data_IF_689947598417
#
_entry.id   IF_689947598417
#
_cell.length_a   1.000
_cell.length_b   1.000
_cell.length_c   1.000
_cell.angle_alpha   90.00
_cell.angle_beta   90.00
_cell.angle_gamma   90.00
#
_symmetry.space_group_name_H-M   'P 1'
#
loop_
_entity.id
_entity.type
_entity.pdbx_description
1 polymer ?
#
# COMPACT_ATOMS: atom_id res chain seq x y z
N UNK A 1 21.19 8.50 4.29
CA UNK A 1 20.36 7.37 3.65
C UNK A 1 20.91 7.36 2.01
N UNK A 2 21.24 6.28 1.81
CA UNK A 2 21.98 5.59 0.42
C UNK A 2 20.79 6.31 -0.41
N UNK A 3 21.13 6.25 -2.03
CA UNK A 3 20.14 6.39 -3.00
C UNK A 3 19.37 5.41 -3.21
N UNK A 4 20.13 4.16 -3.02
CA UNK A 4 19.46 2.51 -3.13
C UNK A 4 18.93 2.41 -2.37
N UNK A 5 18.35 2.99 -0.86
CA UNK A 5 17.65 3.00 0.09
C UNK A 5 16.19 3.68 -0.72
N UNK A 6 16.35 5.04 -0.48
CA UNK A 6 15.23 5.60 -1.33
C UNK A 6 14.77 4.59 -2.60
N UNK A 7 15.52 4.14 -3.54
CA UNK A 7 15.12 3.21 -4.45
C UNK A 7 13.99 2.23 -3.94
N UNK A 8 14.40 1.57 -3.32
CA UNK A 8 13.87 0.09 -2.47
C UNK A 8 12.80 0.80 -1.61
N UNK A 9 12.87 1.96 -1.11
CA UNK A 9 11.93 2.05 -0.24
C UNK A 9 10.28 2.74 -1.78
N UNK A 10 11.00 3.78 -2.93
CA UNK A 10 10.02 3.76 -3.75
C UNK A 10 9.11 2.92 -4.24
N UNK A 11 10.11 1.45 -4.36
CA UNK A 11 9.23 0.18 -5.04
C UNK A 11 8.34 -0.57 -3.96
N UNK A 12 8.80 -0.45 -2.61
CA UNK A 12 7.91 -1.22 -1.13
C UNK A 12 6.86 -0.30 -1.61
N UNK A 13 6.63 1.15 -1.63
CA UNK A 13 5.80 1.80 -1.50
C UNK A 13 4.42 1.76 -2.50
N UNK A 14 4.98 1.79 -3.80
CA UNK A 14 4.35 1.17 -4.98
C UNK A 14 3.86 -0.05 -5.10
N UNK A 15 4.62 -0.89 -4.47
CA UNK A 15 4.13 -2.84 -3.98
C UNK A 15 3.16 -2.39 -3.17
N UNK A 16 3.05 -1.95 -2.01
CA UNK A 16 2.30 -1.73 -0.91
C UNK A 16 1.26 -1.08 -1.57
N UNK A 17 0.88 -0.33 -2.23
CA UNK A 17 0.14 0.78 -2.66
C UNK A 17 -0.69 0.39 -3.53
N UNK A 18 -0.31 -0.68 -4.30
CA UNK A 18 -0.92 -1.04 -5.42
C UNK A 18 -1.41 -2.48 -4.90
N UNK A 19 -1.14 -3.22 -3.95
CA UNK A 19 -1.66 -4.25 -3.34
C UNK A 19 -2.47 -4.14 -2.39
N UNK A 20 -3.22 -2.89 -1.90
CA UNK A 20 -3.86 -2.74 -0.96
C UNK A 20 -5.23 -2.53 -1.91
N UNK A 21 -4.90 -1.93 -2.64
CA UNK A 21 -6.21 -1.34 -3.67
C UNK A 21 -6.64 -2.32 -4.62
N UNK A 22 -6.15 -3.39 -5.09
CA UNK A 22 -5.74 -5.20 -5.54
C UNK A 22 -6.95 -5.56 -4.47
N UNK A 23 -6.36 -5.73 -3.31
CA UNK A 23 -7.05 -6.65 -2.29
C UNK A 23 -8.69 -5.70 -1.81
N UNK A 24 -8.37 -4.63 -1.50
CA UNK A 24 -10.14 -3.95 -1.50
C UNK A 24 -10.58 -4.43 -3.14
N UNK A 25 -9.94 -4.44 -4.31
CA UNK A 25 -11.10 -4.87 -5.47
C UNK A 25 -11.73 -6.21 -5.40
N UNK A 26 -10.88 -7.38 -4.98
CA UNK A 26 -10.89 -8.36 -4.93
C UNK A 26 -11.88 -8.85 -3.83
N UNK A 27 -12.22 -8.07 -2.55
CA UNK A 27 -12.91 -8.18 -1.24
C UNK A 27 -14.24 -7.55 -1.71
N UNK A 28 -14.25 -6.78 -2.64
CA UNK A 28 -15.89 -5.84 -3.24
C UNK A 28 -16.68 -7.26 -4.13
N UNK A 29 -15.88 -8.00 -5.04
CA UNK A 29 -16.10 -8.87 -5.55
C UNK A 29 -16.22 -10.30 -4.43
N UNK A 30 -15.96 -10.62 -4.15
CA UNK A 30 -15.89 -11.45 -2.85
C UNK A 30 -17.10 -10.96 -2.06
N UNK A 31 -17.37 -10.22 -1.32
CA UNK A 31 -18.18 -9.64 -0.74
C UNK A 31 -19.95 -9.41 -1.18
N UNK A 32 -19.90 -8.93 -2.49
CA UNK A 32 -21.06 -9.04 -3.29
C UNK A 32 -21.90 -10.17 -3.41
N UNK A 33 -20.96 -11.28 -3.46
CA UNK A 33 -21.68 -12.10 -3.76
C UNK A 33 -22.47 -13.51 -2.49
N UNK A 34 -23.64 -13.59 -2.80
CA UNK A 34 -24.27 -14.48 -1.40
C UNK A 34 -23.93 -15.95 -1.63
N UNK A 35 -23.41 -16.44 -2.19
CA UNK A 35 -23.23 -17.89 -2.20
C UNK A 35 -22.00 -18.38 -2.09
N UNK A 36 -21.96 -19.48 -1.46
CA UNK A 36 -20.43 -20.09 -1.11
C UNK A 36 -19.71 -19.79 0.17
N UNK A 37 -19.10 -20.59 0.65
CA UNK A 37 -18.14 -19.90 1.59
C UNK A 37 -17.25 -18.99 1.45
N UNK A 38 -17.69 -17.53 2.47
CA UNK A 38 -17.20 -16.66 2.37
C UNK A 38 -15.06 -16.97 2.52
N UNK A 39 -14.50 -17.47 3.15
CA UNK A 39 -13.08 -17.60 2.67
C UNK A 39 -12.58 -18.81 1.88
N UNK A 40 -13.54 -19.60 1.19
CA UNK A 40 -13.19 -19.97 -0.24
C UNK A 40 -12.97 -19.63 -1.45
N UNK A 41 -13.82 -18.65 -1.39
CA UNK A 41 -14.08 -17.32 -2.45
C UNK A 41 -12.53 -16.79 -2.62
N UNK A 42 -12.62 -16.01 -0.76
CA UNK A 42 -11.59 -15.50 -0.72
C UNK A 42 -9.95 -16.13 -1.20
N UNK A 43 -9.70 -17.17 -0.88
CA UNK A 43 -9.09 -17.93 -1.00
C UNK A 43 -8.46 -18.62 -2.80
N UNK A 44 -9.93 -18.72 -3.39
CA UNK A 44 -9.81 -18.94 -5.36
C UNK A 44 -9.97 -17.23 -5.66
N UNK A 45 -9.88 -16.49 -4.90
CA UNK A 45 -9.89 -14.83 -5.76
C UNK A 45 -8.82 -14.45 -6.62
N UNK A 46 -8.85 -14.27 -7.80
CA UNK A 46 -7.32 -14.08 -8.43
C UNK A 46 -7.10 -12.54 -8.00
N UNK A 47 -7.82 -11.21 -8.02
CA UNK A 47 -7.46 -10.35 -7.67
C UNK A 47 -7.22 -10.86 -6.03
N UNK A 48 -7.67 -10.99 -5.04
CA UNK A 48 -6.96 -11.37 -3.60
C UNK A 48 -5.77 -12.23 -3.72
N UNK A 49 -5.49 -13.48 -4.25
CA UNK A 49 -4.25 -13.83 -4.29
C UNK A 49 -3.26 -12.76 -5.03
N UNK A 50 -3.48 -12.21 -6.00
CA UNK A 50 -2.59 -11.22 -6.64
C UNK A 50 -2.40 -9.93 -5.34
N UNK A 51 -2.85 -9.46 -4.74
CA UNK A 51 -2.79 -8.75 -3.41
C UNK A 51 -2.22 -9.63 -2.70
N UNK A 52 -2.46 -10.26 -1.99
CA UNK A 52 -1.67 -10.94 -1.32
C UNK A 52 -0.24 -10.88 -1.54
N UNK A 53 0.26 -11.67 -2.99
CA UNK A 53 1.64 -11.60 -3.53
C UNK A 53 2.01 -10.40 -3.46
N UNK A 54 1.77 -9.37 -3.97
CA UNK A 54 2.08 -7.89 -3.54
C UNK A 54 2.40 -7.35 -2.50
N UNK A 55 1.62 -7.93 -1.49
CA UNK A 55 1.80 -7.44 -0.10
C UNK A 55 3.07 -8.25 0.47
N UNK A 56 3.19 -9.37 -0.06
CA UNK A 56 4.62 -10.31 0.22
C UNK A 56 5.75 -9.95 -0.39
N UNK A 57 5.82 -9.53 -1.53
CA UNK A 57 7.20 -8.88 -2.19
C UNK A 57 7.24 -7.48 -1.30
N UNK A 58 6.37 -6.26 -1.22
CA UNK A 58 6.64 -5.41 -0.19
C UNK A 58 7.26 -5.91 1.45
N UNK A 59 6.79 -6.61 1.80
CA UNK A 59 7.10 -7.23 2.99
C UNK A 59 8.69 -7.66 2.56
N UNK A 60 9.00 -8.25 2.63
CA UNK A 60 10.49 -8.71 1.80
C UNK A 60 11.70 -7.67 1.87
N UNK A 61 10.87 -6.59 1.21
CA UNK A 61 11.29 -5.33 0.15
C UNK A 61 12.04 -4.76 1.70
N UNK A 62 10.35 -4.38 2.89
CA UNK A 62 10.62 -4.19 4.16
C UNK A 62 11.50 -4.56 4.78
N UNK A 63 11.50 -5.95 5.04
CA UNK A 63 12.00 -6.34 6.03
C UNK A 63 13.77 -6.22 5.70
N UNK A 64 14.17 -6.29 4.28
CA UNK A 64 15.49 -6.24 3.85
C UNK A 64 15.44 -4.15 3.60
N UNK A 65 15.18 -3.57 4.23
CA UNK A 65 15.16 -2.04 4.22
C UNK A 65 15.72 -1.90 5.82
N UNK A 66 15.00 -2.94 7.13
CA UNK A 66 15.03 -3.08 8.01
C UNK A 66 15.88 -3.41 8.89
N UNK A 67 17.02 -4.34 7.82
CA UNK A 67 18.12 -4.92 8.01
C UNK A 67 19.45 -4.03 7.77
N UNK A 68 19.40 -3.01 6.72
CA UNK A 68 19.99 -1.79 6.81
C UNK A 68 19.83 -0.50 7.37
N UNK A 69 18.62 -0.54 7.75
CA UNK A 69 18.16 1.49 8.23
C UNK A 69 17.33 0.82 9.66
N UNK A 70 16.96 2.53 10.52
CA UNK A 70 16.58 2.40 11.71
C UNK A 70 14.88 2.24 11.28
N UNK A 71 14.13 1.51 11.82
CA UNK A 71 12.62 1.90 11.69
C UNK A 71 12.34 3.16 11.67
N UNK A 72 12.60 3.53 12.73
CA UNK A 72 12.10 5.58 12.49
C UNK A 72 12.21 6.05 11.17
N UNK A 73 13.20 5.85 10.50
CA UNK A 73 13.50 5.98 9.21
C UNK A 73 12.74 5.50 7.90
N UNK A 74 12.48 3.85 8.07
CA UNK A 74 11.99 3.13 7.27
C UNK A 74 10.71 3.39 7.19
N UNK A 75 9.45 3.14 8.34
CA UNK A 75 8.27 3.08 8.73
C UNK A 75 7.26 4.07 8.42
N UNK A 76 8.20 5.45 8.36
CA UNK A 76 7.51 6.77 7.88
C UNK A 76 7.24 6.95 6.00
N UNK A 77 8.60 6.48 5.28
CA UNK A 77 8.52 6.11 4.48
C UNK A 77 7.87 5.44 3.68
N UNK A 78 7.36 4.33 4.24
CA UNK A 78 6.19 3.37 3.56
C UNK A 78 5.09 3.30 3.23
N UNK A 79 4.75 4.98 4.17
CA UNK A 79 3.35 5.80 4.46
C UNK A 79 3.31 6.87 2.89
N UNK A 80 4.22 7.02 2.07
CA UNK A 80 4.29 7.01 1.03
C UNK A 80 3.26 6.12 -0.20
N UNK A 81 2.97 5.38 0.41
CA UNK A 81 1.75 4.03 -0.50
C UNK A 81 0.50 4.75 0.01
N UNK A 82 0.30 5.66 0.76
CA UNK A 82 -1.16 6.72 0.85
C UNK A 82 -1.83 7.20 -0.45
N UNK A 83 -0.34 7.95 -0.96
CA UNK A 83 -0.65 8.61 -2.52
C UNK A 83 -1.16 7.44 -3.19
N UNK A 84 -0.29 6.75 -3.38
CA UNK A 84 -0.81 5.42 -4.28
C UNK A 84 -1.83 4.56 -4.04
N UNK A 85 -2.23 4.73 -3.07
CA UNK A 85 -3.96 4.15 -2.66
C UNK A 85 -4.90 4.63 -3.06
N UNK A 86 -4.72 6.03 -2.49
CA UNK A 86 -5.99 7.05 -2.92
C UNK A 86 -6.23 7.51 -4.17
N UNK A 87 -5.03 7.35 -5.29
CA UNK A 87 -4.78 7.41 -6.83
C UNK A 87 -5.70 6.20 -7.18
N UNK A 88 -5.30 5.50 -6.99
CA UNK A 88 -5.81 3.99 -7.11
C UNK A 88 -7.21 3.27 -6.90
N UNK A 89 -7.77 3.84 -5.48
CA UNK A 89 -8.57 3.95 -4.95
C UNK A 89 -9.78 4.70 -5.94
N UNK A 90 -9.36 5.67 -6.43
CA UNK A 90 -9.89 7.25 -7.11
C UNK A 90 -10.38 6.58 -8.65
N UNK A 91 -9.30 5.69 -8.90
CA UNK A 91 -9.24 5.53 -10.52
C UNK A 91 -9.78 3.91 -10.72
N UNK A 92 -9.58 3.06 -9.68
CA UNK A 92 -9.83 1.51 -10.40
C UNK A 92 -10.59 1.36 -9.37
N UNK A 93 -11.76 2.10 -8.34
CA UNK A 93 -12.39 1.50 -7.51
C UNK A 93 -13.70 2.40 -7.29
N UNK A 94 -12.99 3.63 -8.20
CA UNK A 94 -14.45 4.65 -8.73
C UNK A 94 -14.56 4.75 -7.03
N UNK A 95 -14.06 5.32 -6.24
CA UNK A 95 -13.70 5.81 -4.53
C UNK A 95 -14.34 7.46 -4.95
N UNK A 96 -14.66 8.13 -3.64
CA UNK A 96 -14.85 9.60 -4.15
C UNK A 96 -13.72 9.65 -2.24
N UNK A 97 -12.32 10.31 -3.12
CA UNK A 97 -11.42 10.62 -2.26
C UNK A 97 -11.61 12.27 -2.32
N UNK A 98 -12.10 12.73 -1.14
CA UNK A 98 -12.59 13.86 -0.57
C UNK A 98 -11.29 14.82 -0.87
N UNK A 99 -11.29 16.55 -0.66
CA UNK A 99 -10.14 17.07 -0.74
C UNK A 99 -10.02 17.07 0.50
N UNK A 100 -10.66 16.88 1.65
CA UNK A 100 -10.03 16.66 3.08
C UNK A 100 -8.93 15.31 3.18
N UNK A 101 -9.31 14.38 2.79
CA UNK A 101 -8.56 13.29 2.76
C UNK A 101 -7.28 13.26 1.70
N UNK A 102 -6.86 14.16 0.78
CA UNK A 102 -6.14 14.41 0.17
C UNK A 102 -5.04 15.28 0.45
N UNK A 103 -5.70 16.73 1.53
CA UNK A 103 -5.02 17.69 2.56
C UNK A 103 -4.65 16.76 3.39
N UNK A 104 -5.03 15.84 4.15
CA UNK A 104 -4.69 14.45 5.38
C UNK A 104 -3.11 13.93 4.52
N UNK A 105 -3.31 13.39 3.82
CA UNK A 105 -2.35 12.64 2.72
C UNK A 105 -1.05 13.51 2.68
N UNK A 106 -1.44 15.03 2.00
CA UNK A 106 -0.48 15.81 1.72
C UNK A 106 0.38 16.24 3.55
N UNK A 107 -0.29 16.27 4.61
CA UNK A 107 0.16 16.56 5.66
C UNK A 107 1.29 15.44 5.92
N UNK A 108 0.65 14.05 5.71
CA UNK A 108 1.35 12.58 5.96
C UNK A 108 2.61 12.56 4.90
N UNK A 109 2.89 13.23 4.01
CA UNK A 109 3.82 13.01 3.17
C UNK A 109 4.56 14.46 3.80
N UNK A 110 4.28 15.59 3.93
CA UNK A 110 5.13 16.73 4.70
C UNK A 110 5.89 16.16 5.87
N UNK A 111 4.98 15.25 6.43
CA UNK A 111 5.62 14.79 8.04
C UNK A 111 6.68 13.57 7.62
N UNK A 112 6.81 13.19 7.28
CA UNK A 112 7.57 11.99 6.17
C UNK A 112 8.67 12.64 5.69
N UNK A 113 8.68 13.87 4.87
CA UNK A 113 9.35 14.93 4.50
C UNK A 113 10.33 15.25 5.61
N UNK A 114 10.01 15.93 6.35
CA UNK A 114 10.71 16.29 8.02
C UNK A 114 11.76 14.93 8.54
N UNK A 115 10.90 13.91 9.06
CA UNK A 115 11.11 12.44 9.78
C UNK A 115 12.77 12.02 8.75
N UNK A 116 12.74 12.42 7.43
CA UNK A 116 13.55 12.13 6.86
C UNK A 116 14.97 13.24 6.42
N UNK A 117 14.69 14.51 7.21
CA UNK A 117 15.50 15.48 7.49
C UNK A 117 16.63 15.09 8.57
N UNK A 118 15.86 14.21 9.73
CA UNK A 118 16.60 14.07 10.90
C UNK A 118 17.31 12.59 10.79
#
# INVERSE_FOLDING_TARGET
>A
MMATTLLWVAIASLLGGVGHVILAKGMKVVGAAAIGSPLGRTLSNPWVLLGVALQAAFFFIYMALLSREDVSKVLPLTTLNYIIVALLAQLMLAEAVTPLRWTGIGFIVLGVFLVSRT
#
